data_IF_902138155023
#
_entry.id   IF_902138155023
#
_cell.length_a   1.000
_cell.length_b   1.000
_cell.length_c   1.000
_cell.angle_alpha   90.00
_cell.angle_beta   90.00
_cell.angle_gamma   90.00
#
_symmetry.space_group_name_H-M   'P 1'
#
loop_
_entity.id
_entity.type
_entity.pdbx_description
1 polymer ?
#
# COMPACT_ATOMS: atom_id res chain seq x y z
N UNK A 1 -2.68 36.76 3.25
CA UNK A 1 -2.18 34.91 3.38
C UNK A 1 -3.40 34.57 4.00
N UNK A 2 -4.26 33.79 3.34
CA UNK A 2 -5.69 32.81 3.88
C UNK A 2 -5.12 32.32 5.26
N UNK A 3 -5.60 32.39 6.16
CA UNK A 3 -5.41 31.93 7.22
C UNK A 3 -5.88 30.76 7.20
N UNK A 4 -5.04 29.54 7.46
CA UNK A 4 -5.42 28.04 7.25
C UNK A 4 -6.68 27.67 8.89
N UNK A 5 -8.36 27.73 8.39
CA UNK A 5 -9.08 27.32 9.01
C UNK A 5 -8.67 26.13 9.94
N UNK A 6 -8.30 25.84 10.31
CA UNK A 6 -8.46 24.57 11.47
C UNK A 6 -9.48 23.80 11.78
N UNK A 7 -9.39 22.94 10.95
CA UNK A 7 -11.08 21.73 11.50
C UNK A 7 -10.82 21.02 12.41
N UNK A 8 -12.00 20.92 13.20
CA UNK A 8 -12.18 20.66 14.24
C UNK A 8 -13.46 19.28 13.95
N UNK A 9 -13.19 18.24 15.22
CA UNK A 9 -14.59 17.26 15.57
C UNK A 9 -15.03 18.14 16.31
N UNK A 10 -16.19 17.52 16.62
CA UNK A 10 -17.39 17.64 17.41
C UNK A 10 -16.95 17.60 18.98
N UNK A 11 -15.57 17.29 19.44
CA UNK A 11 -14.98 16.76 20.57
C UNK A 11 -13.78 17.80 21.01
N UNK A 12 -13.64 19.07 19.80
CA UNK A 12 -12.61 19.91 19.67
C UNK A 12 -11.21 19.29 19.43
N UNK A 13 -10.98 18.18 18.54
CA UNK A 13 -9.58 17.92 18.23
C UNK A 13 -9.63 18.46 16.79
N UNK A 14 -8.64 18.88 16.66
CA UNK A 14 -7.90 19.26 15.42
C UNK A 14 -7.65 18.33 14.50
N UNK A 15 -8.58 18.52 13.54
CA UNK A 15 -8.03 17.25 12.16
C UNK A 15 -7.46 17.80 11.28
N UNK A 16 -6.16 16.43 10.60
CA UNK A 16 -4.88 16.98 10.04
C UNK A 16 -5.46 17.24 9.16
N UNK A 17 -4.73 17.44 7.87
CA UNK A 17 -5.00 17.92 6.19
C UNK A 17 -5.11 16.62 5.51
N UNK A 18 -6.59 16.33 5.11
CA UNK A 18 -6.94 15.19 4.25
C UNK A 18 -8.21 14.51 4.90
N UNK A 19 -8.09 14.72 6.59
CA UNK A 19 -9.19 14.54 7.25
C UNK A 19 -10.28 15.00 7.41
N UNK A 20 -11.41 14.81 7.86
CA UNK A 20 -12.85 14.86 7.80
C UNK A 20 -13.73 14.04 8.47
N UNK A 21 -14.98 14.77 8.91
CA UNK A 21 -15.68 13.97 9.77
C UNK A 21 -17.13 13.84 8.50
N UNK A 22 -18.11 12.65 8.21
CA UNK A 22 -19.11 12.57 7.60
C UNK A 22 -20.22 12.67 8.14
N UNK A 23 -21.50 13.42 7.45
CA UNK A 23 -22.94 13.86 8.00
C UNK A 23 -23.47 12.47 9.23
N UNK A 24 -22.47 10.90 8.65
CA UNK A 24 -22.42 9.86 10.36
C UNK A 24 -21.55 9.86 11.05
N UNK A 25 -21.37 10.72 11.50
CA UNK A 25 -20.23 10.61 12.09
C UNK A 25 -18.86 9.62 12.02
N UNK A 26 -18.61 8.80 10.96
CA UNK A 26 -17.58 9.03 10.67
C UNK A 26 -16.27 9.65 9.92
N UNK A 27 -15.43 9.21 10.39
CA UNK A 27 -14.18 10.08 9.92
C UNK A 27 -13.94 9.72 8.72
N UNK A 28 -13.24 10.46 7.99
CA UNK A 28 -12.79 10.35 6.53
C UNK A 28 -11.40 10.78 6.29
N UNK A 29 -10.80 10.15 5.49
CA UNK A 29 -9.05 11.04 5.38
C UNK A 29 -9.22 10.55 3.29
N UNK A 30 -8.87 11.74 3.03
CA UNK A 30 -8.76 12.16 1.44
C UNK A 30 -6.98 11.00 1.09
N UNK A 31 -6.68 11.17 0.14
CA UNK A 31 -5.37 10.66 -0.30
C UNK A 31 -5.18 10.71 -2.06
N UNK A 32 -4.31 10.80 -2.40
CA UNK A 32 -4.03 10.44 -4.11
C UNK A 32 -3.24 9.53 -3.83
N UNK A 33 -3.36 8.92 -5.42
CA UNK A 33 -2.52 7.92 -5.06
C UNK A 33 -2.75 7.93 -6.63
N UNK A 34 -1.65 8.00 -8.07
CA UNK A 34 -1.41 7.79 -9.38
C UNK A 34 -2.62 8.72 -9.94
N UNK A 35 -2.54 9.67 -9.30
CA UNK A 35 -3.99 10.67 -10.16
C UNK A 35 -5.40 10.32 -9.86
N UNK A 36 -5.37 9.93 -8.76
CA UNK A 36 -6.64 9.19 -8.28
C UNK A 36 -7.06 8.98 -7.31
N UNK A 37 -7.56 9.94 -6.48
CA UNK A 37 -8.77 10.36 -5.45
C UNK A 37 -8.70 8.71 -4.66
N UNK A 38 -8.41 8.73 -3.38
CA UNK A 38 -8.95 7.34 -2.62
C UNK A 38 -9.26 8.30 -1.37
N UNK A 39 -10.33 7.35 -0.54
CA UNK A 39 -10.72 7.96 0.55
C UNK A 39 -10.93 6.34 1.73
N UNK A 40 -10.12 7.05 3.40
CA UNK A 40 -10.09 5.81 3.94
C UNK A 40 -11.34 6.18 5.07
N UNK A 41 -12.13 5.45 5.67
CA UNK A 41 -13.29 5.32 6.86
C UNK A 41 -12.77 4.64 7.75
N UNK A 42 -13.48 5.44 9.06
CA UNK A 42 -13.16 4.95 10.48
C UNK A 42 -14.01 5.40 11.50
N UNK A 43 -14.57 4.65 12.15
CA UNK A 43 -15.50 5.52 13.46
C UNK A 43 -14.60 6.37 14.21
N UNK A 44 -13.59 5.70 14.35
CA UNK A 44 -12.26 5.75 15.30
C UNK A 44 -11.48 7.05 15.06
N UNK A 45 -11.02 8.46 15.58
CA UNK A 45 -9.75 9.17 15.20
C UNK A 45 -8.72 8.75 15.82
N UNK A 46 -8.39 8.20 16.66
CA UNK A 46 -6.94 7.60 17.67
C UNK A 46 -7.49 6.44 18.14
N UNK A 47 -6.13 5.39 17.79
CA UNK A 47 -6.37 4.11 18.63
C UNK A 47 -6.35 3.96 20.25
N UNK A 48 -6.70 5.23 20.65
CA UNK A 48 -7.23 5.34 22.03
C UNK A 48 -8.69 5.53 21.89
N UNK A 49 -9.59 6.06 20.91
CA UNK A 49 -10.83 6.30 21.30
C UNK A 49 -11.61 4.81 21.58
N UNK A 50 -12.77 4.82 22.42
CA UNK A 50 -13.58 3.48 21.92
C UNK A 50 -14.48 2.99 20.69
N UNK A 51 -14.70 1.78 20.68
CA UNK A 51 -15.51 1.30 19.51
C UNK A 51 -16.62 2.22 20.02
N UNK A 52 -17.12 2.20 18.58
CA UNK A 52 -18.71 2.70 19.30
C UNK A 52 -19.72 1.71 19.54
N UNK A 53 -20.82 1.47 20.04
CA UNK A 53 -21.65 0.37 20.82
C UNK A 53 -22.33 -0.28 19.55
N UNK A 54 -22.39 -1.60 19.25
CA UNK A 54 -22.68 -2.42 17.95
C UNK A 54 -21.67 -2.14 16.74
N UNK A 55 -20.75 -1.63 16.89
CA UNK A 55 -19.89 -1.53 15.43
C UNK A 55 -18.82 -2.42 15.90
N UNK A 56 -18.19 -3.27 14.46
CA UNK A 56 -17.38 -4.10 14.31
C UNK A 56 -16.07 -3.69 15.10
N UNK A 57 -14.93 -4.84 16.22
CA UNK A 57 -13.75 -3.50 15.70
C UNK A 57 -13.11 -2.76 14.61
N UNK A 58 -12.74 -2.26 14.36
CA UNK A 58 -11.72 -1.53 13.82
C UNK A 58 -10.64 -0.68 14.07
N UNK A 59 -9.73 -0.80 12.94
CA UNK A 59 -8.62 0.56 13.42
C UNK A 59 -9.43 1.75 13.12
N UNK A 60 -8.15 2.85 14.09
CA UNK A 60 -8.32 4.22 14.26
C UNK A 60 -8.03 4.54 12.54
N UNK A 61 -8.76 6.17 12.09
CA UNK A 61 -8.40 6.36 11.02
C UNK A 61 -6.87 6.91 11.09
N UNK A 62 -6.27 7.23 11.46
CA UNK A 62 -4.96 7.50 11.74
C UNK A 62 -3.74 6.52 11.92
N UNK A 63 -4.55 5.09 12.44
CA UNK A 63 -3.37 4.16 11.95
C UNK A 63 -3.89 3.38 10.51
N UNK A 64 -4.77 3.84 9.82
CA UNK A 64 -5.32 3.22 8.66
C UNK A 64 -4.21 4.17 7.49
N UNK A 65 -4.47 5.57 8.50
CA UNK A 65 -3.26 6.84 7.66
C UNK A 65 -1.93 6.21 7.95
N UNK A 66 -1.56 5.70 9.03
CA UNK A 66 -0.08 5.41 9.05
C UNK A 66 0.62 4.28 8.22
N UNK A 67 -0.62 3.12 7.89
CA UNK A 67 -0.51 2.01 7.02
C UNK A 67 -0.08 2.26 5.36
N UNK A 68 -1.52 3.52 5.22
CA UNK A 68 -0.79 4.22 3.56
C UNK A 68 0.00 4.66 3.28
N UNK A 69 0.78 5.21 4.35
CA UNK A 69 1.49 6.29 4.11
C UNK A 69 2.77 5.71 4.01
N UNK A 70 2.92 4.67 5.15
CA UNK A 70 4.21 3.34 4.99
C UNK A 70 4.35 2.95 4.09
N UNK A 71 3.06 2.27 3.48
CA UNK A 71 2.69 1.62 1.80
C UNK A 71 3.36 2.52 0.61
N UNK A 72 2.96 4.07 0.96
CA UNK A 72 3.36 5.01 0.07
C UNK A 72 4.96 5.07 -0.20
N UNK A 73 5.59 6.00 1.16
CA UNK A 73 6.68 5.86 1.29
C UNK A 73 7.66 4.92 1.14
N UNK A 74 7.36 3.32 1.21
CA UNK A 74 8.32 2.57 0.99
C UNK A 74 8.70 1.86 -0.20
N UNK A 75 8.11 3.20 -1.51
CA UNK A 75 8.11 3.00 -2.68
C UNK A 75 8.30 1.08 -2.87
N UNK A 76 8.26 0.19 -2.38
CA UNK A 76 7.64 -0.97 -2.63
C UNK A 76 6.03 -0.90 -2.91
N UNK A 77 5.65 -0.70 -4.64
CA UNK A 77 4.54 -1.13 -5.07
C UNK A 77 3.38 -1.34 -3.55
N UNK A 78 2.61 -1.68 -3.15
CA UNK A 78 1.35 -2.65 -2.80
C UNK A 78 1.84 -3.90 -3.65
N UNK A 79 1.76 -3.51 -5.31
CA UNK A 79 1.87 -4.45 -5.98
C UNK A 79 3.14 -5.29 -6.36
N UNK A 80 4.17 -4.93 -5.69
CA UNK A 80 5.45 -5.78 -5.53
C UNK A 80 4.85 -6.96 -4.19
N UNK A 81 3.98 -6.93 -3.37
CA UNK A 81 3.76 -7.77 -2.10
C UNK A 81 2.82 -8.71 -3.08
N UNK A 82 2.32 -8.62 -3.94
CA UNK A 82 1.68 -9.49 -5.41
C UNK A 82 3.18 -10.02 -6.06
N UNK A 83 4.22 -9.58 -6.11
CA UNK A 83 5.12 -9.90 -7.59
C UNK A 83 5.25 -11.13 -7.28
N UNK A 84 4.72 -11.90 -8.34
CA UNK A 84 5.00 -13.57 -9.02
C UNK A 84 6.69 -13.21 -8.85
N UNK A 85 7.38 -15.11 -8.82
CA UNK A 85 8.98 -15.20 -9.11
C UNK A 85 8.98 -15.06 -10.32
N UNK A 86 8.41 -15.25 -11.42
CA UNK A 86 8.94 -14.84 -12.62
C UNK A 86 9.40 -13.29 -12.94
N UNK A 87 7.66 -12.17 -12.36
CA UNK A 87 7.80 -11.17 -12.64
C UNK A 87 9.34 -10.40 -11.61
N UNK A 88 9.53 -10.94 -10.60
CA UNK A 88 10.89 -10.68 -9.85
C UNK A 88 11.96 -11.20 -10.90
N UNK A 89 12.16 -12.22 -11.49
CA UNK A 89 13.31 -12.53 -12.31
C UNK A 89 13.16 -11.70 -13.71
N UNK A 90 12.60 -11.25 -14.40
CA UNK A 90 12.52 -10.44 -15.28
C UNK A 90 12.70 -9.12 -14.96
N UNK A 91 12.43 -8.42 -14.15
CA UNK A 91 13.31 -7.05 -13.30
C UNK A 91 14.14 -7.24 -13.51
N UNK A 92 15.07 -8.89 -12.52
CA UNK A 92 16.60 -8.79 -12.21
C UNK A 92 17.24 -9.04 -13.84
N UNK A 93 16.49 -9.46 -14.19
CA UNK A 93 17.52 -9.80 -15.75
C UNK A 93 17.64 -8.24 -16.90
N UNK A 94 16.32 -7.23 -16.61
CA UNK A 94 15.88 -6.19 -17.03
C UNK A 94 17.62 -5.01 -16.10
N UNK A 95 17.62 -5.38 -15.23
CA UNK A 95 18.96 -4.76 -14.73
C UNK A 95 20.53 -5.11 -15.31
N UNK A 96 20.53 -6.58 -15.59
CA UNK A 96 21.77 -6.69 -16.22
C UNK A 96 21.95 -6.60 -17.46
N UNK A 97 21.92 -5.49 -18.04
CA UNK A 97 22.68 -4.40 -19.26
C UNK A 97 23.83 -5.04 -19.19
N UNK A 98 24.67 -5.85 -20.26
CA UNK A 98 25.99 -5.43 -20.72
C UNK A 98 26.60 -6.87 -20.39
N UNK A 99 26.01 -7.79 -20.04
CA UNK A 99 26.44 -9.65 -19.74
C UNK A 99 26.75 -10.01 -21.11
N UNK A 100 28.03 -11.44 -20.99
CA UNK A 100 28.64 -11.80 -22.26
C UNK A 100 26.81 -12.73 -23.20
N UNK A 101 27.33 -12.78 -24.46
CA UNK A 101 26.25 -13.67 -25.16
C UNK A 101 25.75 -15.23 -24.52
N UNK A 102 26.82 -15.70 -23.71
CA UNK A 102 27.14 -16.93 -23.13
C UNK A 102 25.92 -16.79 -21.76
N UNK A 103 26.09 -15.80 -21.60
CA UNK A 103 25.60 -15.42 -20.03
C UNK A 103 24.54 -15.31 -20.36
N UNK A 104 23.52 -14.62 -21.37
CA UNK A 104 22.31 -14.19 -21.77
C UNK A 104 21.66 -15.23 -22.23
N UNK A 105 22.21 -16.44 -23.16
CA UNK A 105 21.87 -17.55 -23.40
C UNK A 105 21.33 -18.57 -22.07
N UNK A 106 22.13 -18.19 -20.93
CA UNK A 106 22.02 -19.04 -19.83
C UNK A 106 20.91 -18.77 -19.40
N UNK A 107 20.43 -17.37 -19.24
CA UNK A 107 19.85 -16.86 -18.37
C UNK A 107 18.40 -17.09 -18.88
N UNK A 108 18.20 -16.25 -20.80
CA UNK A 108 17.19 -16.95 -21.04
C UNK A 108 16.47 -18.53 -21.22
N UNK A 109 17.75 -19.20 -21.12
CA UNK A 109 17.05 -20.80 -20.67
C UNK A 109 16.44 -20.86 -19.48
N UNK A 110 17.05 -20.20 -18.54
CA UNK A 110 16.61 -20.50 -17.28
C UNK A 110 15.30 -19.87 -16.87
N UNK A 111 15.43 -18.93 -17.40
CA UNK A 111 13.85 -18.39 -17.78
C UNK A 111 12.98 -18.99 -18.34
N UNK A 112 12.86 -19.53 -19.24
CA UNK A 112 12.03 -20.33 -19.83
C UNK A 112 11.61 -21.62 -19.21
N UNK A 113 12.93 -22.21 -18.79
CA UNK A 113 12.74 -23.15 -17.85
C UNK A 113 11.68 -23.04 -16.49
N UNK A 114 11.88 -21.89 -16.06
CA UNK A 114 11.25 -21.63 -14.69
C UNK A 114 10.02 -21.53 -15.01
N UNK A 115 9.75 -20.44 -16.06
CA UNK A 115 8.28 -20.28 -16.61
C UNK A 115 7.17 -21.57 -16.98
N UNK A 116 7.44 -22.71 -16.76
CA UNK A 116 7.14 -23.56 -17.10
C UNK A 116 6.83 -24.57 -15.57
N UNK A 117 6.96 -23.90 -14.97
CA UNK A 117 7.14 -24.47 -13.49
C UNK A 117 5.59 -23.86 -12.77
N UNK A 118 5.10 -24.55 -11.85
CA UNK A 118 3.98 -23.66 -11.07
C UNK A 118 4.98 -22.61 -10.01
N UNK A 119 5.79 -22.85 -9.63
CA UNK A 119 7.13 -21.94 -8.88
C UNK A 119 6.65 -20.55 -9.44
N UNK A 120 6.96 -20.35 -10.45
CA UNK A 120 6.62 -19.15 -11.21
C UNK A 120 5.64 -18.57 -11.57
N UNK A 121 4.47 -19.22 -11.16
CA UNK A 121 3.54 -18.07 -11.01
C UNK A 121 3.28 -18.15 -9.43
N UNK A 122 3.97 -18.42 -8.30
CA UNK A 122 3.82 -18.11 -6.74
C UNK A 122 4.20 -16.95 -6.57
N UNK A 123 3.19 -15.96 -5.75
CA UNK A 123 3.58 -14.73 -5.17
C UNK A 123 4.81 -15.05 -4.31
N UNK A 124 5.82 -13.77 -4.22
CA UNK A 124 6.84 -13.50 -3.59
C UNK A 124 6.49 -13.62 -1.98
N UNK A 125 5.91 -13.53 -1.37
CA UNK A 125 5.68 -13.54 -0.15
C UNK A 125 5.05 -14.89 0.18
N UNK A 126 4.58 -15.46 -0.47
CA UNK A 126 4.26 -17.42 -0.27
C UNK A 126 5.25 -18.10 -0.40
N UNK A 127 6.36 -17.83 -0.97
CA UNK A 127 7.55 -19.19 -1.10
C UNK A 127 8.45 -19.09 -0.11
N UNK A 128 8.51 -20.24 0.94
CA UNK A 128 9.25 -20.51 2.15
C UNK A 128 10.53 -21.50 1.66
N UNK A 129 11.41 -20.80 2.38
CA UNK A 129 12.86 -21.41 2.38
C UNK A 129 13.11 -22.71 3.35
#
# INVERSE_FOLDING_TARGET
MPSLKIRRDSKRRVLHTGESVRANGKYQFKYVVNVKDKFLYSWRLTPTDPQPAGKLPCLSLRELEKSVNRDLESRLDPSCRNLTVNELVERYLKTRTGVRESTRIGYNFVRNLLKNEEFAGRKMCEVKT
#
